data_IF_610213284113
#
_entry.id   IF_610213284113
#
_cell.length_a   1.000
_cell.length_b   1.000
_cell.length_c   1.000
_cell.angle_alpha   90.00
_cell.angle_beta   90.00
_cell.angle_gamma   90.00
#
_symmetry.space_group_name_H-M   'P 1'
#
loop_
_entity.id
_entity.type
_entity.pdbx_description
1 polymer ?
#
# COMPACT_ATOMS: atom_id res chain seq x y z
N UNK A 1 -2.65 -13.25 9.02
CA UNK A 1 -3.89 -12.56 8.36
C UNK A 1 -4.34 -12.49 6.77
N UNK A 2 -4.65 -13.29 6.15
CA UNK A 2 -5.42 -13.17 4.78
C UNK A 2 -6.21 -12.19 4.33
N UNK A 3 -6.34 -11.33 3.50
CA UNK A 3 -7.07 -10.37 2.83
C UNK A 3 -7.28 -10.74 1.20
N UNK A 4 -8.57 -11.37 0.93
CA UNK A 4 -9.00 -11.35 -0.71
C UNK A 4 -9.97 -9.72 -0.62
N UNK A 5 -9.70 -9.20 -2.01
CA UNK A 5 -10.64 -8.40 -2.50
C UNK A 5 -10.37 -8.19 -3.94
N UNK A 6 -11.65 -7.68 -4.65
CA UNK A 6 -11.71 -7.05 -5.87
C UNK A 6 -11.39 -5.54 -6.10
N UNK A 7 -10.61 -5.09 -6.83
CA UNK A 7 -10.06 -4.19 -7.28
C UNK A 7 -10.65 -3.79 -8.34
N UNK A 8 -10.80 -2.65 -8.17
CA UNK A 8 -11.78 -1.81 -9.49
C UNK A 8 -11.11 -0.47 -9.97
N UNK A 9 -10.84 -0.02 -11.05
CA UNK A 9 -9.94 0.73 -11.33
C UNK A 9 -10.99 2.36 -11.50
N UNK A 10 -10.51 3.26 -11.43
CA UNK A 10 -11.46 4.35 -11.47
C UNK A 10 -11.21 5.48 -12.57
N UNK A 11 -11.89 6.25 -12.93
CA UNK A 11 -11.96 7.98 -13.90
C UNK A 11 -11.57 6.73 -15.23
N UNK A 12 -10.29 7.25 -15.73
CA UNK A 12 -10.17 6.44 -17.07
C UNK A 12 -10.06 5.01 -16.64
N UNK A 13 -9.94 4.54 -15.80
CA UNK A 13 -9.58 3.03 -16.32
C UNK A 13 -11.17 2.41 -15.02
N UNK A 14 -12.17 2.86 -15.64
CA UNK A 14 -13.59 2.48 -14.77
C UNK A 14 -14.11 1.11 -16.23
N UNK A 15 -14.30 0.06 -15.19
CA UNK A 15 -15.38 -1.21 -15.94
C UNK A 15 -13.28 -2.15 -15.97
N UNK A 16 -12.11 -2.05 -15.28
CA UNK A 16 -11.08 -2.52 -15.00
C UNK A 16 -11.55 -3.13 -13.84
N UNK A 17 -10.85 -4.81 -13.88
CA UNK A 17 -11.66 -5.23 -12.35
C UNK A 17 -10.03 -6.27 -12.52
N UNK A 18 -9.47 -6.54 -10.75
CA UNK A 18 -8.73 -7.49 -10.71
C UNK A 18 -9.08 -8.21 -9.44
N UNK A 19 -8.96 -9.40 -9.00
CA UNK A 19 -8.77 -10.13 -7.89
C UNK A 19 -6.92 -9.17 -7.13
N UNK A 20 -7.26 -9.60 -6.01
CA UNK A 20 -6.13 -8.55 -5.11
C UNK A 20 -6.22 -9.91 -3.79
N UNK A 21 -4.88 -10.62 -3.64
CA UNK A 21 -4.55 -11.25 -2.27
C UNK A 21 -3.85 -10.49 -1.82
N UNK A 22 -3.87 -10.23 -0.34
CA UNK A 22 -3.33 -9.61 0.62
C UNK A 22 -3.05 -10.33 1.87
N UNK A 23 -1.61 -10.36 1.92
CA UNK A 23 -1.02 -11.24 3.40
C UNK A 23 -0.47 -10.65 4.27
N UNK A 24 -0.78 -10.72 5.58
CA UNK A 24 -0.27 -9.57 6.60
C UNK A 24 0.32 -10.46 7.42
N UNK A 25 1.77 -10.43 7.34
CA UNK A 25 2.27 -11.12 8.38
C UNK A 25 2.71 -10.65 9.64
N UNK A 26 2.76 -9.58 9.75
CA UNK A 26 3.18 -8.81 11.35
C UNK A 26 3.13 -6.84 10.73
N UNK A 27 2.83 -6.39 11.66
CA UNK A 27 2.70 -4.75 11.53
C UNK A 27 4.19 -4.49 11.82
N UNK A 28 4.43 -2.73 11.56
CA UNK A 28 5.38 -1.99 11.84
C UNK A 28 5.33 -1.36 13.49
N UNK A 29 6.65 -0.67 13.75
CA UNK A 29 6.74 -0.88 14.78
C UNK A 29 6.65 0.91 15.00
N UNK A 30 7.03 1.57 16.32
CA UNK A 30 7.15 2.92 16.04
C UNK A 30 8.78 3.40 15.99
N UNK A 31 9.89 2.26 16.17
CA UNK A 31 10.99 2.04 15.88
C UNK A 31 11.41 2.47 14.17
N UNK A 32 10.42 1.46 13.36
CA UNK A 32 10.17 1.23 12.19
C UNK A 32 10.02 2.44 11.53
N UNK A 33 8.51 2.89 12.19
CA UNK A 33 8.37 4.55 11.79
C UNK A 33 9.31 5.66 11.51
N UNK A 34 10.14 5.61 12.44
CA UNK A 34 10.81 6.95 12.98
C UNK A 34 12.55 6.47 11.98
N UNK A 35 12.55 5.44 11.67
CA UNK A 35 13.68 5.12 11.08
C UNK A 35 13.04 5.77 9.47
N UNK A 36 12.32 5.17 9.03
CA UNK A 36 11.73 5.42 8.01
C UNK A 36 11.61 7.04 7.89
N UNK A 37 10.99 8.18 8.62
CA UNK A 37 11.28 9.51 8.91
C UNK A 37 12.74 9.88 9.11
N UNK A 38 13.52 9.32 9.70
CA UNK A 38 14.92 9.39 10.05
C UNK A 38 15.33 9.53 8.48
N UNK A 39 15.24 8.73 7.88
CA UNK A 39 15.96 8.74 6.46
C UNK A 39 15.30 9.30 5.27
N UNK A 40 13.89 10.23 5.32
CA UNK A 40 13.04 11.02 5.03
C UNK A 40 13.78 12.58 4.78
N UNK A 41 14.40 12.71 6.58
CA UNK A 41 14.85 13.72 6.84
C UNK A 41 16.27 14.27 6.11
N UNK A 42 16.82 12.88 6.39
CA UNK A 42 18.28 13.22 5.51
C UNK A 42 18.55 13.37 4.31
N UNK A 43 17.81 12.48 3.69
CA UNK A 43 17.80 12.38 1.64
C UNK A 43 16.77 12.22 1.00
N UNK A 44 15.58 12.89 1.67
CA UNK A 44 14.21 12.95 1.36
C UNK A 44 13.52 12.08 0.85
N UNK A 45 12.73 11.81 -0.16
CA UNK A 45 12.08 10.52 -1.12
C UNK A 45 13.33 9.35 -1.37
N UNK A 46 14.18 9.77 -1.88
CA UNK A 46 14.72 8.72 -2.25
C UNK A 46 15.79 7.44 -1.08
N UNK A 47 16.07 8.34 0.11
CA UNK A 47 16.38 7.76 1.15
C UNK A 47 15.31 6.99 1.92
N UNK A 48 14.30 7.40 1.80
CA UNK A 48 12.70 6.94 2.50
C UNK A 48 12.68 5.42 1.57
N UNK A 49 12.66 5.83 0.57
CA UNK A 49 12.20 4.61 -0.65
C UNK A 49 13.62 3.45 -0.16
N UNK A 50 15.10 3.71 -0.36
CA UNK A 50 15.87 2.95 -0.35
C UNK A 50 15.85 2.10 1.03
N UNK A 51 15.59 3.03 2.49
CA UNK A 51 15.22 2.37 3.54
C UNK A 51 13.97 1.20 3.98
N UNK A 52 12.94 1.87 3.07
CA UNK A 52 11.55 0.87 3.20
C UNK A 52 12.04 -0.68 2.24
N UNK A 53 12.92 -0.52 1.40
CA UNK A 53 13.73 -2.01 0.55
C UNK A 53 14.18 -2.75 1.13
N UNK A 54 15.03 -1.93 2.15
CA UNK A 54 16.15 -2.81 2.91
C UNK A 54 15.55 -3.46 4.06
N UNK A 55 14.34 -2.96 4.52
CA UNK A 55 13.21 -3.59 5.60
C UNK A 55 12.99 -4.82 5.47
N UNK A 56 12.61 -5.42 6.36
CA UNK A 56 12.21 -6.70 6.45
C UNK A 56 10.64 -6.81 6.27
N UNK A 57 10.14 -7.85 5.06
CA UNK A 57 9.09 -8.20 4.80
C UNK A 57 7.93 -7.85 5.72
N UNK A 58 6.83 -7.21 5.85
CA UNK A 58 5.89 -7.51 6.89
C UNK A 58 4.39 -7.85 6.15
N UNK A 59 4.99 -8.26 4.59
CA UNK A 59 3.37 -8.96 4.18
C UNK A 59 3.41 -8.93 2.65
N UNK A 60 2.53 -9.39 1.98
CA UNK A 60 2.93 -9.33 0.18
C UNK A 60 1.50 -9.32 -0.07
N UNK A 61 1.68 -8.53 -1.32
CA UNK A 61 0.29 -8.16 -2.23
C UNK A 61 0.55 -8.89 -3.40
N UNK A 62 -0.68 -9.79 -3.64
CA UNK A 62 -0.50 -10.37 -5.38
C UNK A 62 -1.61 -10.04 -6.18
N UNK A 63 -1.54 -9.59 -7.05
CA UNK A 63 -2.89 -10.13 -8.19
C UNK A 63 -2.78 -11.24 -8.82
N UNK A 64 -4.11 -11.64 -8.67
CA UNK A 64 -4.71 -13.37 -8.64
C UNK A 64 -4.29 -13.37 -10.51
N UNK A 65 -4.31 -12.65 -11.24
CA UNK A 65 -3.90 -12.46 -13.04
C UNK A 65 -2.53 -13.22 -12.76
N UNK A 66 -1.35 -13.33 -11.88
CA UNK A 66 -0.58 -14.19 -12.12
C UNK A 66 0.89 -12.83 -11.42
N UNK A 67 2.02 -13.30 -11.07
CA UNK A 67 3.34 -12.94 -10.86
C UNK A 67 3.72 -13.18 -9.31
N UNK A 68 5.32 -13.22 -9.25
CA UNK A 68 5.74 -13.33 -7.81
C UNK A 68 4.85 -12.31 -6.78
N UNK A 69 4.35 -11.26 -6.73
CA UNK A 69 4.03 -10.46 -5.48
C UNK A 69 4.39 -9.58 -5.30
N UNK A 70 4.40 -8.30 -4.70
CA UNK A 70 5.63 -7.56 -3.96
C UNK A 70 5.59 -7.66 -2.65
N UNK A 71 6.25 -7.28 -2.42
CA UNK A 71 6.59 -7.58 -0.86
C UNK A 71 6.14 -5.61 0.14
N UNK A 72 4.98 -6.08 0.98
CA UNK A 72 5.02 -5.40 1.73
C UNK A 72 5.82 -4.72 3.35
N UNK A 73 6.48 -3.75 3.40
CA UNK A 73 7.77 -3.62 3.91
C UNK A 73 6.95 -2.82 5.10
N UNK A 74 5.80 -1.70 5.43
CA UNK A 74 5.59 -1.24 6.52
C UNK A 74 4.22 -1.08 6.46
N UNK A 75 3.58 -1.82 7.49
CA UNK A 75 2.27 -1.53 7.93
C UNK A 75 1.94 -1.28 8.51
N UNK A 76 0.84 0.18 9.15
CA UNK A 76 0.51 0.47 10.19
C UNK A 76 -0.95 0.42 10.42
N UNK A 77 -0.88 0.42 11.51
CA UNK A 77 -2.53 1.00 11.91
C UNK A 77 -2.66 2.28 12.01
N UNK A 78 -3.60 3.19 11.26
CA UNK A 78 -4.15 4.33 11.70
C UNK A 78 -5.52 4.54 12.62
N UNK A 79 -5.59 5.84 13.16
CA UNK A 79 -6.78 6.04 13.86
C UNK A 79 -7.99 5.87 13.02
N UNK A 80 -9.27 5.38 13.23
CA UNK A 80 -10.15 5.07 12.45
C UNK A 80 -11.62 5.39 13.04
N UNK A 81 -12.67 5.78 12.93
CA UNK A 81 -13.76 5.98 13.20
C UNK A 81 -14.61 4.79 13.27
N UNK A 82 -14.20 4.10 12.79
CA UNK A 82 -15.77 2.53 12.57
C UNK A 82 -15.00 1.30 12.48
N UNK A 83 -13.78 1.21 12.68
CA UNK A 83 -13.23 0.06 13.15
C UNK A 83 -11.57 -0.10 13.30
N UNK A 84 -10.90 -1.04 12.19
CA UNK A 84 -9.41 -0.75 11.84
C UNK A 84 -9.45 -0.21 10.55
N UNK A 85 -8.52 0.76 10.42
CA UNK A 85 -7.54 1.47 9.19
C UNK A 85 -5.99 0.79 8.82
N UNK A 86 -5.95 0.12 8.15
CA UNK A 86 -4.29 0.00 8.06
C UNK A 86 -3.92 0.27 6.80
N UNK A 87 -2.65 0.92 6.89
CA UNK A 87 -1.97 1.47 5.51
C UNK A 87 -0.79 0.72 5.38
N UNK A 88 -0.51 0.11 4.77
CA UNK A 88 0.22 -1.06 3.81
C UNK A 88 1.15 0.01 2.76
N UNK A 89 2.58 -0.44 2.44
CA UNK A 89 3.47 0.24 2.06
C UNK A 89 3.90 -1.09 0.97
N UNK A 90 4.34 -1.26 -0.01
CA UNK A 90 4.60 -1.93 -1.06
C UNK A 90 6.93 -1.33 -1.35
N UNK A 91 7.46 -2.34 -1.50
CA UNK A 91 8.63 -2.28 -1.92
C UNK A 91 8.95 -1.26 -3.12
N UNK A 92 7.95 -2.06 -4.14
CA UNK A 92 7.92 -1.03 -5.69
C UNK A 92 6.18 -0.85 -5.92
N UNK A 93 6.29 0.23 -6.80
CA UNK A 93 4.92 0.38 -7.52
C UNK A 93 4.50 -0.64 -7.74
N UNK A 94 2.91 -0.89 -7.74
CA UNK A 94 1.97 -2.13 -8.36
C UNK A 94 1.79 -1.79 -9.67
N UNK A 95 2.27 -3.24 -10.30
CA UNK A 95 1.94 -3.24 -11.78
C UNK A 95 0.73 -4.41 -11.49
N UNK A 96 -0.27 -4.00 -12.47
CA UNK A 96 -1.17 -4.73 -14.21
C UNK A 96 -0.56 -5.21 -15.00
N UNK A 97 0.06 -6.69 -15.28
CA UNK A 97 0.67 -6.80 -16.04
C UNK A 97 -0.09 -6.38 -17.64
N UNK A 98 -1.18 -6.45 -17.72
CA UNK A 98 -1.86 -6.47 -18.69
C UNK A 98 -2.12 -4.67 -19.26
N UNK A 99 -1.70 -3.72 -18.64
CA UNK A 99 -1.74 -2.79 -18.57
C UNK A 99 -0.83 -1.30 -18.73
N UNK A 100 0.30 -1.87 -18.97
CA UNK A 100 1.52 -1.43 -19.74
C UNK A 100 1.94 -0.73 -20.84
N UNK A 101 1.50 0.82 -20.62
CA UNK A 101 1.82 1.61 -21.70
C UNK A 101 2.76 2.84 -20.55
N UNK A 102 3.72 2.49 -20.73
CA UNK A 102 5.00 2.96 -19.19
C UNK A 102 4.92 4.63 -19.53
N UNK A 103 5.16 5.12 -18.16
CA UNK A 103 5.46 6.23 -18.15
C UNK A 103 6.72 5.66 -16.38
N UNK A 104 8.13 5.60 -16.72
CA UNK A 104 9.37 5.52 -15.76
C UNK A 104 9.21 6.80 -15.23
N UNK A 105 8.50 7.56 -14.62
CA UNK A 105 8.84 8.64 -13.34
C UNK A 105 9.77 8.20 -12.31
N UNK A 106 11.06 8.64 -12.36
CA UNK A 106 11.70 7.94 -11.12
C UNK A 106 11.47 8.50 -10.46
N UNK A 107 10.43 8.76 -9.62
CA UNK A 107 10.13 9.40 -8.39
C UNK A 107 8.69 8.63 -7.73
N UNK A 108 8.09 7.95 -8.10
CA UNK A 108 7.04 6.75 -7.50
C UNK A 108 7.16 5.61 -7.79
N UNK A 109 8.17 5.03 -6.67
CA UNK A 109 8.63 4.17 -6.45
C UNK A 109 7.95 3.01 -5.79
N UNK A 110 6.95 3.17 -5.29
CA UNK A 110 6.14 2.69 -4.33
C UNK A 110 4.65 2.63 -4.55
N UNK A 111 3.90 1.40 -4.02
CA UNK A 111 2.82 1.51 -4.12
C UNK A 111 2.09 1.28 -2.68
N UNK A 112 0.73 1.93 -2.28
CA UNK A 112 0.22 1.77 -1.00
C UNK A 112 -1.28 1.20 -1.00
N UNK A 113 -1.56 0.46 -0.06
CA UNK A 113 -2.83 0.15 -0.08
C UNK A 113 -3.62 0.70 1.35
N UNK A 114 -4.19 1.21 1.07
CA UNK A 114 -5.25 1.54 2.24
C UNK A 114 -6.45 0.64 2.64
N UNK A 115 -6.73 0.06 3.66
CA UNK A 115 -7.69 -0.73 4.45
C UNK A 115 -8.09 -0.13 5.31
N UNK A 116 -9.79 -0.23 5.23
CA UNK A 116 -10.97 0.00 6.03
C UNK A 116 -11.49 -1.07 6.40
N UNK A 117 -11.37 -2.01 7.72
CA UNK A 117 -12.20 -2.93 8.16
C UNK A 117 -12.83 -3.09 9.26
N UNK A 118 -14.15 -3.28 8.57
CA UNK A 118 -15.04 -2.86 10.08
C UNK A 118 -15.26 -4.02 10.90
N UNK A 119 -16.22 -3.87 12.30
CA UNK A 119 -15.95 -5.21 13.26
C UNK A 119 -16.92 -6.28 12.29
N UNK A 120 -17.63 -6.13 11.09
CA UNK A 120 -18.77 -7.15 10.91
C UNK A 120 -18.10 -7.94 9.87
N UNK A 121 -16.63 -7.97 9.57
CA UNK A 121 -15.67 -8.84 8.60
C UNK A 121 -15.98 -8.07 7.11
N UNK A 122 -16.91 -7.18 6.70
CA UNK A 122 -16.96 -6.82 5.91
C UNK A 122 -16.11 -5.07 6.00
N UNK A 123 -14.98 -5.05 4.97
CA UNK A 123 -14.03 -4.03 4.89
C UNK A 123 -14.59 -3.23 3.46
N UNK A 124 -13.83 -1.77 3.21
CA UNK A 124 -13.60 -1.42 1.97
C UNK A 124 -11.86 -1.11 1.96
N UNK A 125 -11.01 -0.64 1.01
CA UNK A 125 -9.97 0.14 0.58
C UNK A 125 -10.05 0.95 -0.48
N UNK A 126 -8.42 1.45 -0.74
CA UNK A 126 -8.30 1.50 -1.81
C UNK A 126 -6.60 1.37 -2.04
N UNK A 127 -6.70 1.18 -3.28
CA UNK A 127 -5.31 0.14 -3.61
C UNK A 127 -4.59 1.65 -4.56
N UNK A 128 -3.51 2.33 -4.69
CA UNK A 128 -2.60 3.29 -5.26
C UNK A 128 -1.39 2.57 -5.85
N UNK A 129 -1.72 2.53 -7.14
CA UNK A 129 -0.67 1.88 -7.60
C UNK A 129 1.00 2.25 -8.18
N UNK A 130 1.20 3.77 -7.83
CA UNK A 130 2.08 4.33 -7.53
C UNK A 130 1.96 5.66 -7.22
N UNK A 131 2.89 5.64 -5.87
CA UNK A 131 2.86 6.50 -4.77
C UNK A 131 4.27 7.71 -4.88
N UNK A 132 4.03 8.23 -3.87
CA UNK A 132 5.32 9.14 -3.37
C UNK A 132 4.75 8.83 -1.78
N UNK A 133 5.77 9.14 -1.06
CA UNK A 133 5.66 9.39 0.25
C UNK A 133 6.39 10.57 1.11
N UNK A 134 5.82 11.40 1.53
CA UNK A 134 5.92 12.91 2.40
C UNK A 134 5.97 12.66 3.70
N UNK A 135 6.90 13.46 4.72
CA UNK A 135 7.15 13.51 5.96
C UNK A 135 6.52 14.50 5.96
N UNK A 136 4.92 14.47 6.67
CA UNK A 136 4.34 15.66 7.69
C UNK A 136 5.48 15.97 8.57
N UNK A 137 5.83 17.46 8.59
CA UNK A 137 6.89 17.52 9.65
C UNK A 137 6.11 18.10 11.04
N UNK A 138 4.92 18.60 10.61
CA UNK A 138 4.42 18.99 12.19
C UNK A 138 4.02 17.85 12.48
N UNK A 139 3.19 16.81 12.16
CA UNK A 139 2.66 15.83 12.55
C UNK A 139 3.48 14.54 12.72
N UNK A 140 4.76 14.18 11.85
CA UNK A 140 5.52 13.69 12.42
C UNK A 140 5.04 11.94 11.45
N UNK A 141 4.29 12.26 10.42
CA UNK A 141 3.63 11.36 10.15
C UNK A 141 3.90 11.47 8.62
N UNK A 142 3.74 9.89 7.46
CA UNK A 142 3.97 9.77 6.78
C UNK A 142 2.78 9.74 5.54
N UNK A 143 2.26 10.97 5.13
CA UNK A 143 1.66 11.61 3.95
C UNK A 143 2.18 10.43 2.76
N UNK A 144 1.01 9.77 1.65
CA UNK A 144 0.72 9.34 0.59
C UNK A 144 0.52 10.38 -0.55
N UNK A 145 1.32 10.35 -1.53
CA UNK A 145 1.13 11.39 -2.67
C UNK A 145 0.57 10.53 -3.94
N UNK A 146 -0.48 10.56 -4.49
CA UNK A 146 -0.92 9.67 -5.74
C UNK A 146 -0.33 10.17 -6.97
N UNK A 147 -0.19 9.73 -8.13
CA UNK A 147 0.29 10.24 -9.50
C UNK A 147 -1.13 9.72 -9.73
N UNK A 148 -1.08 8.23 -9.93
CA UNK A 148 -2.10 7.94 -10.65
C UNK A 148 -3.62 7.53 -9.45
N UNK A 149 -4.43 7.45 -10.84
CA UNK A 149 -6.08 7.11 -10.02
C UNK A 149 -6.17 6.13 -9.22
N UNK A 150 -6.67 6.46 -7.93
CA UNK A 150 -6.81 5.25 -6.90
C UNK A 150 -8.39 3.82 -7.99
N UNK A 151 -7.54 2.80 -6.95
CA UNK A 151 -8.29 1.52 -7.91
C UNK A 151 -8.78 1.24 -6.14
N UNK A 152 -10.64 1.27 -5.89
CA UNK A 152 -11.14 0.53 -4.96
C UNK A 152 -11.04 -0.62 -4.62
N UNK A 153 -10.95 -1.20 -3.85
CA UNK A 153 -10.87 -2.11 -2.82
C UNK A 153 -12.20 -2.64 -2.39
N UNK A 154 -12.68 -3.43 -3.08
CA UNK A 154 -14.24 -4.15 -2.42
C UNK A 154 -14.71 -5.14 -2.15
N UNK A 155 -15.43 -6.17 -1.87
CA UNK A 155 -15.83 -7.39 -1.32
C UNK A 155 -14.73 -8.02 -0.87
N UNK A 156 -14.30 -7.24 0.36
CA UNK A 156 -12.79 -7.65 1.04
C UNK A 156 -13.26 -8.44 2.24
N UNK A 157 -12.78 -9.97 2.24
CA UNK A 157 -12.79 -11.01 2.38
C UNK A 157 -11.38 -11.49 3.29
N UNK A 158 -12.04 -10.89 4.76
CA UNK A 158 -10.84 -11.23 5.56
C UNK A 158 -10.87 -12.89 6.45
N UNK A 159 -9.64 -13.57 6.61
CA UNK A 159 -9.39 -14.51 6.93
C UNK A 159 -8.12 -14.56 8.12
N UNK A 160 -8.19 -14.96 9.23
CA UNK A 160 -7.42 -14.89 10.33
C UNK A 160 -6.91 -16.68 9.86
N UNK A 161 -5.88 -16.59 9.56
CA UNK A 161 -5.77 -18.22 9.55
C UNK A 161 -4.67 -18.17 10.74
#
# INVERSE_FOLDING_TARGET
MTIQATAMGTSTQLGRIYDVNIYIQGYSTQDDRKTLINAFNRKGQDGLVRELQDMSSKGRVRFASGGVGNDVKYIIELPSKTGRRLRLVTDRWLQWAELYYSPRSREYDIGVIELDLGPDGKGSGTLLPACKLKVNKKKKELEVETYQNPWKLTNLRITND
#
